data_IF_898237552126
#
_entry.id   IF_898237552126
#
_cell.length_a   1.000
_cell.length_b   1.000
_cell.length_c   1.000
_cell.angle_alpha   90.00
_cell.angle_beta   90.00
_cell.angle_gamma   90.00
#
_symmetry.space_group_name_H-M   'P 1'
#
loop_
_entity.id
_entity.type
_entity.pdbx_description
1 polymer ?
#
# COMPACT_ATOMS: atom_id res chain seq x y z
N UNK A 1 12.29 -3.70 -16.49
CA UNK A 1 11.81 -3.62 -15.56
C UNK A 1 10.85 -4.19 -15.59
N UNK A 2 10.71 -5.02 -14.23
CA UNK A 2 9.74 -6.42 -14.02
C UNK A 2 8.67 -5.03 -13.78
N UNK A 3 7.26 -5.38 -14.44
CA UNK A 3 6.08 -5.03 -14.62
C UNK A 3 5.22 -5.65 -13.23
N UNK A 4 5.33 -4.36 -12.57
CA UNK A 4 4.19 -5.20 -11.41
C UNK A 4 3.19 -5.27 -11.84
N UNK A 5 2.90 -6.70 -11.75
CA UNK A 5 1.55 -7.36 -11.70
C UNK A 5 0.86 -7.80 -10.51
N UNK A 6 -0.02 -7.08 -10.10
CA UNK A 6 -1.17 -7.18 -9.60
C UNK A 6 -1.73 -6.21 -8.63
N UNK A 7 -2.74 -5.19 -8.62
CA UNK A 7 -3.61 -4.40 -7.84
C UNK A 7 -4.88 -4.55 -7.04
N UNK A 8 -4.69 -3.94 -5.88
CA UNK A 8 -5.59 -4.36 -5.47
C UNK A 8 -6.46 -2.78 -6.07
N UNK A 9 -7.79 -2.23 -6.11
CA UNK A 9 -8.26 -0.78 -6.65
C UNK A 9 -7.21 0.34 -5.70
N UNK A 10 -5.89 0.82 -6.48
CA UNK A 10 -5.16 1.64 -6.00
C UNK A 10 -5.94 2.86 -6.54
N UNK A 11 -6.30 3.60 -5.14
CA UNK A 11 -6.30 5.00 -4.94
C UNK A 11 -4.68 5.56 -5.14
N UNK A 12 -4.28 6.64 -5.50
CA UNK A 12 -3.00 7.34 -5.68
C UNK A 12 -3.77 8.75 -5.17
N UNK A 13 -2.88 9.33 -3.83
CA UNK A 13 -3.52 10.51 -3.08
C UNK A 13 -1.57 11.10 -3.30
N UNK A 14 -1.59 12.21 -3.97
CA UNK A 14 0.17 12.62 -4.25
C UNK A 14 -0.40 14.16 -2.88
N UNK A 15 0.24 13.67 -1.58
CA UNK A 15 -0.39 14.44 -0.05
C UNK A 15 0.94 15.37 -0.11
N UNK A 16 1.82 15.35 -0.76
CA UNK A 16 2.59 16.64 -0.44
C UNK A 16 3.41 17.63 -1.41
N UNK A 17 3.80 17.22 -3.01
CA UNK A 17 4.74 17.86 -3.35
C UNK A 17 4.10 18.22 -4.58
N UNK A 18 3.92 19.00 -5.16
CA UNK A 18 3.55 19.47 -6.56
C UNK A 18 4.73 20.23 -7.00
N UNK A 19 5.85 21.17 -6.57
CA UNK A 19 6.53 21.77 -7.26
C UNK A 19 7.88 21.37 -7.38
N UNK A 20 8.57 20.37 -5.83
CA UNK A 20 9.59 20.24 -5.90
C UNK A 20 10.03 18.45 -5.70
N UNK A 21 9.42 17.24 -5.55
CA UNK A 21 9.91 16.19 -6.46
C UNK A 21 10.58 15.42 -5.05
N UNK A 22 10.19 16.06 -3.72
CA UNK A 22 10.74 15.07 -2.57
C UNK A 22 9.49 14.41 -2.41
N UNK A 23 8.59 13.86 -3.46
CA UNK A 23 7.41 13.84 -3.18
C UNK A 23 7.11 12.17 -2.32
N UNK A 24 6.84 12.07 -1.09
CA UNK A 24 6.36 10.74 -0.64
C UNK A 24 4.90 10.27 -1.60
N UNK A 25 4.59 9.27 -2.36
CA UNK A 25 4.00 8.68 -2.91
C UNK A 25 3.36 7.92 -2.04
N UNK A 26 1.86 7.60 -1.87
CA UNK A 26 1.02 6.77 -1.21
C UNK A 26 0.25 5.80 -2.08
N UNK A 27 -0.05 4.43 -1.86
CA UNK A 27 -0.84 3.70 -2.36
C UNK A 27 -1.98 3.18 -1.76
N UNK A 28 -3.40 3.68 -1.47
CA UNK A 28 -4.23 2.86 -0.90
C UNK A 28 -4.56 1.70 -1.95
N UNK A 29 -4.93 0.26 -0.84
CA UNK A 29 -5.06 -0.44 -1.18
C UNK A 29 -6.71 -0.40 -0.32
N UNK A 30 -7.58 -1.06 -1.59
CA UNK A 30 -9.01 -0.72 -1.38
C UNK A 30 -9.96 -2.36 -1.80
N UNK A 31 -11.00 -2.24 -1.38
CA UNK A 31 -11.88 -3.78 -1.61
C UNK A 31 -12.49 -3.06 -3.06
N UNK A 32 -12.48 -3.80 -3.95
CA UNK A 32 -13.82 -3.84 -4.84
C UNK A 32 -15.36 -4.53 -4.19
N UNK A 33 -16.61 -4.10 -4.28
CA UNK A 33 -17.84 -4.29 -3.98
C UNK A 33 -17.78 -5.85 -3.58
N UNK A 34 -17.20 -7.06 -4.92
CA UNK A 34 -17.29 -7.90 -4.72
C UNK A 34 -16.37 -8.49 -3.84
N UNK A 35 -15.07 -8.10 -3.27
CA UNK A 35 -14.69 -8.56 -2.70
C UNK A 35 -14.17 -8.51 -1.33
N UNK A 36 -15.60 -7.22 -0.97
CA UNK A 36 -16.35 -6.71 0.29
C UNK A 36 -17.19 -7.70 0.03
N UNK A 37 -18.02 -8.37 -0.21
CA UNK A 37 -19.18 -9.28 -0.46
C UNK A 37 -18.88 -10.63 0.19
N UNK A 38 -17.49 -10.95 -0.45
CA UNK A 38 -16.86 -12.30 -0.25
C UNK A 38 -15.71 -12.30 0.67
N UNK A 39 -15.50 -11.24 1.67
CA UNK A 39 -14.28 -11.41 2.21
C UNK A 39 -13.86 -12.58 3.06
N UNK A 40 -15.20 -13.28 3.69
CA UNK A 40 -15.16 -14.76 4.32
C UNK A 40 -14.58 -15.61 3.27
N UNK A 41 -14.53 -16.04 2.13
CA UNK A 41 -13.38 -16.76 1.07
C UNK A 41 -12.40 -15.80 1.15
N UNK A 42 -11.73 -14.99 1.39
CA UNK A 42 -10.53 -14.32 1.40
C UNK A 42 -10.33 -13.04 -0.17
N UNK A 43 -8.72 -12.83 -0.33
CA UNK A 43 -9.01 -11.96 -1.37
C UNK A 43 -8.47 -12.07 -2.51
N UNK A 44 -8.76 -11.38 -3.54
CA UNK A 44 -8.21 -11.96 -5.07
C UNK A 44 -6.71 -11.71 -5.34
N UNK A 45 -5.86 -12.22 -5.90
CA UNK A 45 -4.81 -11.57 -6.59
C UNK A 45 -5.09 -10.38 -7.24
N UNK A 46 -3.63 -9.60 -6.66
CA UNK A 46 -3.86 -8.21 -7.69
C UNK A 46 -3.96 -8.32 -8.87
N UNK A 47 -4.84 -7.93 -9.32
CA UNK A 47 -5.38 -7.16 -10.92
C UNK A 47 -6.53 -7.91 -10.95
N UNK A 48 -7.10 -8.60 -10.03
CA UNK A 48 -8.72 -9.16 -10.24
C UNK A 48 -9.63 -8.76 -9.02
N UNK A 49 -10.60 -8.50 -9.45
CA UNK A 49 -11.10 -7.70 -8.33
C UNK A 49 -12.18 -9.28 -8.59
N UNK A 50 -12.55 -10.38 -8.70
CA UNK A 50 -13.34 -11.09 -9.19
C UNK A 50 -12.28 -12.35 -9.11
N UNK A 51 -12.10 -13.49 -8.62
CA UNK A 51 -11.52 -14.68 -8.66
C UNK A 51 -11.95 -15.88 -8.60
N UNK A 52 -12.09 -17.06 -9.02
CA UNK A 52 -12.10 -18.28 -8.37
C UNK A 52 -12.12 -18.96 -6.63
N UNK A 53 -10.79 -18.39 -7.00
CA UNK A 53 -10.11 -18.81 -5.21
C UNK A 53 -9.26 -17.75 -4.39
N UNK A 54 -10.06 -17.23 -3.79
CA UNK A 54 -9.60 -15.91 -3.27
C UNK A 54 -9.02 -16.80 -2.28
N UNK A 55 -7.51 -16.05 -1.47
CA UNK A 55 -6.52 -16.37 -1.11
C UNK A 55 -6.58 -16.17 0.62
N UNK A 56 -6.97 -17.12 1.79
CA UNK A 56 -7.23 -16.25 3.07
C UNK A 56 -5.71 -15.42 3.54
N UNK A 57 -4.89 -16.15 3.15
CA UNK A 57 -2.95 -15.83 3.52
C UNK A 57 -3.13 -14.38 3.45
N UNK A 58 -3.59 -13.82 2.19
CA UNK A 58 -3.88 -12.29 1.68
C UNK A 58 -4.82 -11.50 2.66
N UNK A 59 -6.03 -12.30 2.91
CA UNK A 59 -6.75 -11.26 4.02
C UNK A 59 -5.90 -11.54 5.23
N UNK A 60 -5.33 -11.96 5.59
CA UNK A 60 -4.58 -12.60 6.64
C UNK A 60 -3.24 -10.89 6.79
N UNK A 61 -2.99 -11.20 5.84
CA UNK A 61 -1.35 -9.98 5.44
C UNK A 61 -2.63 -8.16 5.76
N UNK A 62 -3.60 -8.43 5.45
CA UNK A 62 -4.81 -7.33 4.71
C UNK A 62 -4.83 -6.90 6.02
N UNK A 63 -6.06 -7.95 7.16
CA UNK A 63 -5.74 -7.56 8.74
C UNK A 63 -4.89 -6.98 9.43
N UNK A 64 -3.45 -7.43 9.36
CA UNK A 64 -2.56 -7.14 10.01
C UNK A 64 -2.21 -5.43 9.96
N UNK A 65 -2.26 -5.13 8.38
CA UNK A 65 -2.07 -3.63 8.44
C UNK A 65 -3.18 -3.01 8.59
N UNK A 66 -4.16 -3.40 8.79
CA UNK A 66 -5.39 -3.02 8.89
C UNK A 66 -5.71 -2.83 10.56
N UNK A 67 -4.90 -3.40 11.52
CA UNK A 67 -5.75 -3.18 12.50
C UNK A 67 -6.94 -4.39 12.54
N UNK A 68 -7.25 -5.74 12.05
CA UNK A 68 -7.99 -6.38 12.07
C UNK A 68 -9.66 -5.57 11.70
N UNK A 69 -9.30 -4.00 11.66
CA UNK A 69 -10.62 -3.73 10.89
C UNK A 69 -10.58 -3.26 9.67
N UNK A 70 -11.22 -3.98 8.48
CA UNK A 70 -11.43 -4.07 7.57
C UNK A 70 -12.26 -2.95 7.06
N UNK A 71 -13.34 -2.47 8.02
CA UNK A 71 -13.59 -1.44 8.05
C UNK A 71 -13.51 0.01 8.03
N UNK A 72 -12.48 -0.13 9.44
CA UNK A 72 -12.31 1.36 9.52
C UNK A 72 -10.42 1.93 9.31
N UNK A 73 -9.66 0.54 8.76
CA UNK A 73 -7.99 0.90 8.25
C UNK A 73 -8.07 0.29 6.73
N UNK A 74 -7.14 0.69 5.76
CA UNK A 74 -6.78 0.22 4.72
C UNK A 74 -5.40 0.06 4.91
N UNK A 75 -4.71 -0.78 4.27
CA UNK A 75 -2.85 -0.94 3.94
C UNK A 75 -3.24 0.31 2.61
N UNK A 76 -1.68 0.83 3.11
CA UNK A 76 -1.08 1.60 2.02
C UNK A 76 0.33 1.74 2.27
N UNK A 77 0.33 1.69 0.62
CA UNK A 77 2.12 1.31 0.26
C UNK A 77 2.46 2.48 0.12
N UNK A 78 3.95 2.83 0.81
CA UNK A 78 4.69 4.13 0.25
C UNK A 78 5.95 3.97 -0.63
N UNK A 79 5.65 5.03 -1.60
CA UNK A 79 7.11 4.95 -1.80
C UNK A 79 7.77 6.82 -1.70
N UNK A 80 8.91 6.62 -1.21
CA UNK A 80 10.02 8.18 -1.11
C UNK A 80 11.06 7.81 -1.85
N UNK A 81 11.14 8.75 -2.79
CA UNK A 81 12.50 9.24 -3.18
C UNK A 81 12.99 10.11 -3.00
N UNK A 82 14.49 9.92 -2.29
CA UNK A 82 15.58 10.84 -1.75
C UNK A 82 16.18 11.29 -2.58
N UNK A 83 17.26 12.40 -2.45
CA UNK A 83 18.07 12.66 -2.64
C UNK A 83 19.27 12.59 -1.35
N UNK A 84 20.55 11.65 -1.94
CA UNK A 84 21.51 11.37 -0.79
C UNK A 84 22.73 11.59 -1.62
N UNK A 85 23.74 11.96 -0.34
CA UNK A 85 24.77 12.05 -0.79
C UNK A 85 26.29 10.92 -0.47
N UNK A 86 26.82 10.16 -1.38
CA UNK A 86 28.12 9.29 -1.07
C UNK A 86 28.94 10.03 -0.28
N UNK A 87 29.77 8.99 0.64
CA UNK A 87 30.84 9.12 1.16
C UNK A 87 31.67 10.38 0.16
N UNK A 88 31.81 10.23 -0.75
CA UNK A 88 32.90 11.00 -1.86
C UNK A 88 31.67 12.37 -2.33
N UNK A 89 30.78 12.76 -1.91
CA UNK A 89 30.13 14.27 -1.86
C UNK A 89 29.14 13.90 -3.29
N UNK A 90 29.19 12.62 -3.64
CA UNK A 90 28.45 12.47 -5.01
C UNK A 90 26.86 12.36 -5.02
N UNK A 91 26.03 13.12 -5.38
CA UNK A 91 24.34 12.30 -5.75
C UNK A 91 23.97 11.54 -6.02
N UNK A 92 23.09 10.58 -5.18
CA UNK A 92 21.97 9.44 -5.75
C UNK A 92 21.02 9.54 -5.18
N UNK A 93 19.84 9.06 -6.02
CA UNK A 93 18.76 8.53 -6.25
C UNK A 93 18.92 7.51 -4.98
N UNK A 94 18.47 7.62 -4.24
CA UNK A 94 17.34 6.44 -3.17
C UNK A 94 16.04 6.22 -2.94
N UNK A 95 15.39 5.15 -3.17
CA UNK A 95 14.28 4.97 -2.74
C UNK A 95 14.30 4.01 -1.76
N UNK A 96 12.75 5.07 -0.97
CA UNK A 96 12.28 3.92 0.26
C UNK A 96 11.33 3.50 0.47
N UNK A 97 10.73 1.95 0.95
CA UNK A 97 9.33 1.14 0.87
C UNK A 97 8.86 1.45 1.64
N UNK A 98 7.73 1.74 1.74
CA UNK A 98 7.40 1.28 3.40
C UNK A 98 5.57 1.05 3.21
N UNK A 99 5.16 0.69 4.44
CA UNK A 99 3.73 0.23 4.73
C UNK A 99 3.04 1.33 5.98
N UNK A 100 1.57 1.77 5.80
CA UNK A 100 1.21 2.24 6.50
C UNK A 100 -0.28 2.06 6.55
N UNK A 101 -0.90 2.51 7.77
CA UNK A 101 -2.43 2.21 7.22
C UNK A 101 -3.42 3.44 7.34
N UNK A 102 -4.43 3.57 6.34
CA UNK A 102 -4.95 4.97 6.14
C UNK A 102 -6.36 4.70 6.91
N UNK A 103 -6.51 5.71 8.16
CA UNK A 103 -7.81 5.76 8.59
C UNK A 103 -8.94 6.10 7.46
N UNK A 104 -10.06 5.74 7.36
CA UNK A 104 -11.25 6.06 6.34
C UNK A 104 -11.98 7.14 7.41
N UNK A 105 -11.84 7.52 8.51
CA UNK A 105 -12.79 8.51 9.38
C UNK A 105 -12.41 9.54 9.08
N UNK A 106 -11.24 9.69 9.19
CA UNK A 106 -10.20 11.01 9.31
C UNK A 106 -9.46 11.32 8.51
N UNK A 107 -9.22 10.52 7.47
CA UNK A 107 -8.50 10.27 6.40
C UNK A 107 -6.67 10.45 6.60
N UNK A 108 -6.78 10.13 8.14
CA UNK A 108 -5.04 9.51 7.91
C UNK A 108 -4.56 8.70 7.91
N UNK A 109 -2.79 8.77 7.91
CA UNK A 109 -1.88 8.04 7.95
C UNK A 109 -1.06 7.62 9.04
N UNK A 110 -1.14 6.15 9.33
CA UNK A 110 -0.45 5.74 10.40
C UNK A 110 0.53 4.68 9.85
N UNK A 111 2.09 5.27 9.77
CA UNK A 111 3.34 4.75 9.01
C UNK A 111 3.78 3.67 10.18
N UNK A 112 4.07 2.18 9.77
CA UNK A 112 4.38 1.07 10.17
C UNK A 112 6.03 1.09 10.10
N UNK A 113 6.76 0.22 10.89
CA UNK A 113 8.23 -0.33 11.07
C UNK A 113 8.41 -1.04 10.24
N UNK A 114 7.15 -2.38 10.27
CA UNK A 114 7.45 -3.55 10.01
C UNK A 114 5.68 -3.93 9.47
N UNK A 115 6.12 -4.73 8.87
CA UNK A 115 4.45 -5.66 8.09
C UNK A 115 4.86 -6.58 7.23
N UNK A 116 4.26 -7.40 7.58
CA UNK A 116 3.94 -9.08 6.90
C UNK A 116 3.37 -8.79 5.08
N UNK A 117 2.63 -7.70 5.25
CA UNK A 117 2.58 -6.90 3.36
C UNK A 117 3.74 -7.08 3.05
N UNK A 118 5.13 -6.61 3.79
CA UNK A 118 6.07 -6.51 3.15
C UNK A 118 7.29 -7.52 2.76
N UNK A 119 6.81 -9.02 3.62
CA UNK A 119 7.64 -10.04 3.35
C UNK A 119 6.92 -10.59 2.36
#
# INVERSE_FOLDING_TARGET
MKEVKGGYLVRFKFFKDRPNLISEVYAIADFSEYELSNLNKGLCGAGEDKCQNPSRDRLFAWLQVSANSPADYRPVYKVKRQIKYSNLGQPYVLFTYGVAAYDRKNGQIYQYNSSPMLN
#
